data_IF_916225364461
#
_entry.id   IF_916225364461
#
_cell.length_a   1.000
_cell.length_b   1.000
_cell.length_c   1.000
_cell.angle_alpha   90.00
_cell.angle_beta   90.00
_cell.angle_gamma   90.00
#
_symmetry.space_group_name_H-M   'P 1'
#
loop_
_entity.id
_entity.type
_entity.pdbx_description
1 polymer ?
#
# COMPACT_ATOMS: atom_id res chain seq x y z
N UNK A 1 4.14 -18.21 12.02
CA UNK A 1 3.56 -16.63 12.62
C UNK A 1 4.49 -15.90 12.94
N UNK A 2 4.44 -14.56 12.12
CA UNK A 2 5.27 -13.52 12.38
C UNK A 2 4.91 -12.58 13.17
N UNK A 3 6.17 -11.98 14.12
CA UNK A 3 6.08 -10.52 15.33
C UNK A 3 5.23 -9.81 14.07
N UNK A 4 5.47 -9.17 12.62
CA UNK A 4 5.27 -8.34 11.95
C UNK A 4 3.65 -8.49 11.57
N UNK A 5 3.22 -9.81 11.51
CA UNK A 5 1.92 -9.79 11.44
C UNK A 5 0.77 -9.85 12.68
N UNK A 6 1.38 -9.79 13.82
CA UNK A 6 0.74 -9.83 15.25
C UNK A 6 0.76 -7.99 14.92
N UNK A 7 1.91 -6.94 14.83
CA UNK A 7 2.06 -5.51 15.23
C UNK A 7 1.18 -5.60 14.16
N UNK A 8 1.41 -5.97 13.33
CA UNK A 8 0.36 -5.23 11.69
C UNK A 8 -1.13 -5.47 12.42
N UNK A 9 -1.74 -6.63 12.87
CA UNK A 9 -3.24 -6.76 13.54
C UNK A 9 -3.44 -6.05 14.41
N UNK A 10 -2.74 -5.50 15.54
CA UNK A 10 -2.66 -4.54 16.40
C UNK A 10 -3.18 -3.53 16.09
N UNK A 11 -2.03 -2.49 15.63
CA UNK A 11 -2.07 -1.63 14.71
C UNK A 11 -3.38 -1.08 13.95
N UNK A 12 -4.42 -2.04 13.39
CA UNK A 12 -5.13 -2.41 12.81
C UNK A 12 -6.59 -2.71 13.38
N UNK A 13 -6.12 -2.70 14.74
CA UNK A 13 -7.32 -3.01 15.99
C UNK A 13 -8.22 -3.64 15.56
N UNK A 14 -7.69 -4.81 14.52
CA UNK A 14 -8.09 -6.65 14.48
C UNK A 14 -7.51 -7.22 15.41
N UNK A 15 -8.18 -8.03 15.63
CA UNK A 15 -8.12 -9.33 16.48
C UNK A 15 -6.77 -10.02 16.41
N UNK A 16 -6.21 -10.63 17.24
CA UNK A 16 -4.32 -10.73 17.13
C UNK A 16 -4.21 -11.68 18.50
N UNK A 17 -4.82 -11.61 19.45
CA UNK A 17 -4.83 -12.50 20.56
C UNK A 17 -4.41 -14.28 19.98
N UNK A 18 -5.23 -14.67 19.30
CA UNK A 18 -5.21 -16.46 18.83
C UNK A 18 -3.66 -16.00 17.94
N UNK A 19 -2.92 -15.00 17.83
CA UNK A 19 -1.70 -15.24 16.64
C UNK A 19 -0.84 -14.97 17.52
N UNK A 20 -0.98 -14.45 19.06
CA UNK A 20 0.31 -14.26 19.76
C UNK A 20 0.46 -15.52 20.26
N UNK A 21 -0.91 -16.40 20.11
CA UNK A 21 -0.70 -18.15 20.91
C UNK A 21 0.12 -18.70 19.62
N UNK A 22 -0.71 -18.84 18.41
CA UNK A 22 0.18 -19.46 17.51
C UNK A 22 1.47 -19.65 17.50
N UNK A 23 2.43 -18.33 17.73
CA UNK A 23 3.45 -17.28 17.60
C UNK A 23 3.84 -18.39 19.03
N UNK A 24 3.38 -18.30 19.48
CA UNK A 24 4.03 -18.78 21.19
C UNK A 24 4.41 -20.23 20.95
N UNK A 25 3.36 -21.30 20.16
CA UNK A 25 3.26 -22.46 19.92
C UNK A 25 4.51 -22.60 19.13
N UNK A 26 4.47 -22.13 17.93
CA UNK A 26 5.63 -22.20 16.94
C UNK A 26 6.48 -22.22 17.30
N UNK A 27 7.10 -21.23 18.36
CA UNK A 27 8.59 -20.65 18.90
C UNK A 27 8.82 -22.42 19.96
N UNK A 28 7.33 -22.75 20.95
CA UNK A 28 8.00 -24.12 21.41
C UNK A 28 8.04 -25.28 20.39
N UNK A 29 7.82 -25.41 19.57
CA UNK A 29 7.98 -26.12 18.12
C UNK A 29 9.33 -26.38 17.86
N UNK A 30 9.22 -24.89 17.61
CA UNK A 30 11.23 -25.15 17.64
C UNK A 30 12.46 -25.00 18.56
N UNK A 31 11.53 -25.62 20.11
CA UNK A 31 12.31 -25.60 21.19
C UNK A 31 12.74 -24.89 22.00
N UNK A 32 11.74 -23.48 21.83
CA UNK A 32 11.91 -22.50 23.34
C UNK A 32 11.41 -23.08 24.29
N UNK A 33 12.42 -22.78 25.43
CA UNK A 33 12.32 -23.54 26.82
C UNK A 33 11.55 -22.14 27.85
N UNK A 34 11.35 -20.81 27.40
CA UNK A 34 11.57 -19.78 28.08
C UNK A 34 9.66 -19.97 29.28
N UNK A 35 9.96 -19.51 29.60
CA UNK A 35 8.89 -19.49 30.85
C UNK A 35 7.56 -18.86 29.97
N UNK A 36 7.89 -17.63 29.96
CA UNK A 36 6.26 -17.19 29.41
C UNK A 36 5.76 -17.25 28.20
N UNK A 37 6.66 -18.29 27.32
CA UNK A 37 6.25 -18.51 25.83
C UNK A 37 6.02 -19.76 25.96
N UNK A 38 6.38 -20.81 26.82
CA UNK A 38 5.37 -22.03 27.53
C UNK A 38 4.24 -21.61 28.10
N UNK A 39 3.89 -20.49 29.11
CA UNK A 39 2.30 -19.79 29.51
C UNK A 39 1.50 -19.40 28.31
N UNK A 40 2.53 -18.79 27.47
CA UNK A 40 1.45 -18.00 26.66
C UNK A 40 1.21 -19.14 25.39
N UNK A 41 1.68 -20.35 24.81
CA UNK A 41 1.40 -21.66 23.97
C UNK A 41 0.70 -22.37 25.26
N UNK A 42 0.53 -22.31 26.28
CA UNK A 42 -0.69 -23.01 27.14
C UNK A 42 -1.85 -22.95 27.31
N UNK A 43 -2.33 -21.33 27.01
CA UNK A 43 -3.08 -20.92 26.50
C UNK A 43 -4.03 -21.38 25.24
N UNK A 44 -3.38 -21.71 24.47
CA UNK A 44 -4.22 -22.03 23.10
C UNK A 44 -4.97 -23.30 23.66
N UNK A 45 -4.96 -23.99 24.61
CA UNK A 45 -5.39 -25.30 24.61
C UNK A 45 -6.98 -24.70 25.77
N UNK A 46 -6.81 -23.59 26.33
CA UNK A 46 -7.87 -23.07 26.74
C UNK A 46 -9.46 -22.98 25.70
N UNK A 47 -10.45 -22.82 26.06
CA UNK A 47 -11.69 -23.23 24.85
C UNK A 47 -12.05 -21.72 24.60
N UNK A 48 -11.69 -20.46 25.79
CA UNK A 48 -11.85 -19.15 25.55
C UNK A 48 -10.54 -18.13 25.88
N UNK A 49 -9.25 -18.14 25.85
CA UNK A 49 -8.07 -17.57 26.41
C UNK A 49 -8.72 -15.80 26.70
N UNK A 50 -8.15 -15.77 28.22
CA UNK A 50 -8.47 -14.31 28.44
C UNK A 50 -7.18 -13.69 27.55
N UNK A 51 -7.66 -12.46 26.78
CA UNK A 51 -7.07 -11.82 25.90
C UNK A 51 -5.93 -10.66 26.83
N UNK A 52 -6.21 -10.28 27.99
CA UNK A 52 -5.50 -9.76 29.38
C UNK A 52 -4.37 -10.74 29.31
N UNK A 53 -3.87 -12.19 29.53
CA UNK A 53 -3.72 -12.28 30.34
C UNK A 53 -2.32 -12.66 28.37
N UNK A 54 -3.42 -13.18 27.75
CA UNK A 54 -2.83 -13.49 26.71
C UNK A 54 -1.92 -11.96 26.46
N UNK A 55 -1.84 -11.02 26.15
CA UNK A 55 -1.45 -9.77 26.14
C UNK A 55 -0.48 -9.50 27.23
N UNK A 56 -0.75 -9.94 28.86
CA UNK A 56 0.66 -9.94 29.54
C UNK A 56 1.34 -10.98 29.62
N UNK A 57 1.40 -11.88 29.40
CA UNK A 57 2.47 -12.69 28.52
C UNK A 57 3.25 -12.90 27.41
N UNK A 58 2.66 -12.19 26.37
CA UNK A 58 2.79 -12.02 24.96
C UNK A 58 4.05 -10.60 25.08
N UNK A 59 3.87 -9.31 25.86
CA UNK A 59 4.53 -8.59 26.44
C UNK A 59 5.95 -9.32 27.64
N UNK A 60 5.57 -9.69 28.52
CA UNK A 60 6.83 -10.70 28.56
C UNK A 60 7.71 -11.50 28.29
N UNK A 61 6.66 -12.44 27.18
CA UNK A 61 8.38 -12.71 26.33
C UNK A 61 8.79 -12.34 25.13
N UNK A 62 8.62 -10.97 24.96
CA UNK A 62 8.92 -9.88 23.93
C UNK A 62 9.89 -9.17 24.92
N UNK A 63 9.34 -8.89 26.03
CA UNK A 63 11.00 -8.33 26.76
C UNK A 63 11.82 -9.47 26.85
N UNK A 64 12.05 -10.64 27.02
CA UNK A 64 12.47 -11.76 27.54
C UNK A 64 13.80 -12.08 26.05
N UNK A 65 13.03 -11.81 25.11
CA UNK A 65 13.68 -11.90 23.94
C UNK A 65 14.20 -10.41 22.80
N UNK A 66 14.27 -9.84 24.16
CA UNK A 66 14.88 -8.14 24.05
C UNK A 66 14.00 -7.46 22.76
N UNK A 67 13.13 -8.36 22.35
CA UNK A 67 12.01 -7.53 21.30
C UNK A 67 11.23 -6.51 21.48
N UNK A 68 10.77 -5.33 20.88
CA UNK A 68 9.98 -4.31 21.23
C UNK A 68 8.99 -4.03 20.18
N UNK A 69 7.94 -3.34 20.57
CA UNK A 69 6.87 -2.93 19.56
C UNK A 69 7.51 -1.90 18.74
N UNK A 70 7.70 -2.39 17.42
CA UNK A 70 7.82 -0.65 16.37
C UNK A 70 6.75 0.26 16.73
N UNK A 71 7.30 1.54 15.97
CA UNK A 71 6.50 2.47 15.79
C UNK A 71 5.67 1.92 14.67
N UNK A 72 4.24 2.71 15.30
CA UNK A 72 2.97 2.30 14.32
C UNK A 72 3.08 2.04 12.85
N UNK A 73 3.72 3.25 12.31
CA UNK A 73 4.26 3.43 10.33
C UNK A 73 5.10 2.33 10.28
N UNK A 74 6.31 2.18 11.18
CA UNK A 74 7.42 1.10 10.63
C UNK A 74 6.49 -0.60 10.78
N UNK A 75 5.59 -0.64 11.51
CA UNK A 75 4.92 -2.02 11.43
C UNK A 75 3.74 -2.08 11.13
N UNK A 76 3.10 -1.36 10.53
CA UNK A 76 2.46 -1.28 9.20
C UNK A 76 2.88 -1.27 8.02
N UNK A 77 4.27 -0.84 8.18
CA UNK A 77 4.96 -0.84 6.96
C UNK A 77 5.72 -2.23 6.52
N UNK A 78 6.24 -3.07 7.60
CA UNK A 78 6.71 -4.14 7.91
C UNK A 78 5.65 -5.36 7.62
N UNK A 79 4.67 -5.02 7.87
CA UNK A 79 3.37 -6.25 7.99
C UNK A 79 2.69 -6.25 6.56
N UNK A 80 2.82 -5.19 5.65
CA UNK A 80 2.31 -4.77 4.33
C UNK A 80 3.38 -5.34 3.64
N UNK A 81 4.25 -5.62 3.65
CA UNK A 81 5.72 -6.03 3.22
C UNK A 81 5.68 -7.86 3.42
N UNK A 82 5.31 -8.31 4.52
CA UNK A 82 4.97 -9.94 5.11
C UNK A 82 3.86 -10.31 3.99
N UNK A 83 2.45 -9.73 4.17
CA UNK A 83 1.57 -9.56 2.82
C UNK A 83 2.05 -9.76 1.58
N UNK A 84 2.62 -9.09 1.12
CA UNK A 84 3.22 -8.98 -0.22
C UNK A 84 4.22 -10.30 -0.45
N UNK A 85 4.53 -10.78 0.28
CA UNK A 85 5.98 -11.88 0.47
C UNK A 85 5.01 -13.06 0.69
N UNK A 86 4.05 -13.04 1.25
CA UNK A 86 3.15 -13.94 1.31
C UNK A 86 2.15 -14.22 0.21
N UNK A 87 1.78 -13.50 -0.97
CA UNK A 87 1.47 -13.28 -2.12
C UNK A 87 2.07 -14.04 -2.75
N UNK A 88 3.52 -13.53 -3.01
CA UNK A 88 4.26 -13.76 -3.85
C UNK A 88 4.95 -15.08 -3.39
N UNK A 89 4.98 -15.65 -2.58
CA UNK A 89 5.57 -17.06 -2.29
C UNK A 89 4.11 -18.38 -2.09
N UNK A 90 2.41 -17.65 -2.93
CA UNK A 90 1.48 -18.19 -2.62
C UNK A 90 1.13 -19.45 -1.36
N UNK A 91 1.62 -18.39 -0.81
CA UNK A 91 1.42 -18.70 1.09
C UNK A 91 0.13 -18.45 1.57
N UNK A 92 -0.60 -17.31 0.81
CA UNK A 92 -1.64 -16.94 1.10
C UNK A 92 -2.94 -16.22 -0.50
N UNK A 93 -4.09 -16.51 0.10
CA UNK A 93 -5.19 -15.93 -1.13
C UNK A 93 -4.68 -14.44 -1.77
N UNK A 94 -4.40 -14.14 -3.25
CA UNK A 94 -4.03 -12.54 -3.30
C UNK A 94 -5.25 -11.87 -2.67
N UNK A 95 -6.33 -12.39 -3.19
CA UNK A 95 -7.31 -11.35 -3.04
C UNK A 95 -7.74 -10.59 -2.30
N UNK A 96 -8.10 -11.72 -0.95
CA UNK A 96 -8.10 -11.45 0.69
C UNK A 96 -6.96 -11.38 1.00
N UNK A 97 -5.81 -10.87 0.44
CA UNK A 97 -4.63 -9.96 1.14
C UNK A 97 -4.61 -9.08 0.33
N UNK A 98 -5.41 -8.68 -0.69
CA UNK A 98 -5.24 -7.53 -1.24
C UNK A 98 -6.26 -6.27 -0.77
N UNK A 99 -6.90 -6.83 0.22
CA UNK A 99 -8.34 -6.62 0.96
C UNK A 99 -7.88 -5.67 2.57
N UNK A 100 -6.73 -6.74 2.60
CA UNK A 100 -5.93 -6.48 3.70
C UNK A 100 -5.11 -4.83 3.82
N UNK A 101 -4.23 -5.28 2.46
CA UNK A 101 -3.50 -3.86 1.98
C UNK A 101 -3.93 -2.90 2.16
N UNK A 102 -5.56 -3.26 1.04
CA UNK A 102 -6.29 -1.76 1.15
C UNK A 102 -6.64 -1.53 2.47
N UNK A 103 -7.30 -2.05 3.53
CA UNK A 103 -7.70 -1.98 4.71
C UNK A 103 -6.37 -0.30 5.54
N UNK A 104 -5.03 -1.08 5.02
CA UNK A 104 -3.88 -0.47 6.00
C UNK A 104 -4.13 0.62 5.59
N UNK A 105 -4.31 1.17 3.58
CA UNK A 105 -4.42 2.75 3.46
C UNK A 105 -5.57 3.50 4.10
N UNK A 106 -6.53 3.24 4.51
CA UNK A 106 -7.81 3.54 5.53
C UNK A 106 -6.94 4.39 6.81
N UNK A 107 -6.04 3.68 7.59
CA UNK A 107 -5.54 4.18 8.35
C UNK A 107 -4.17 5.08 8.32
N UNK A 108 -3.77 4.92 6.82
CA UNK A 108 -3.03 6.23 6.98
C UNK A 108 -3.17 7.52 6.39
N UNK A 109 -2.90 8.21 6.38
CA UNK A 109 -3.86 9.77 5.96
C UNK A 109 -3.80 9.56 4.39
N UNK A 110 -5.22 9.29 3.77
CA UNK A 110 -5.85 9.43 2.46
C UNK A 110 -4.58 9.78 1.06
N UNK A 111 -5.19 8.28 0.11
CA UNK A 111 -5.05 9.07 -1.05
C UNK A 111 -3.86 9.07 -1.75
N UNK A 112 -2.95 9.39 -1.54
CA UNK A 112 -1.45 10.31 -1.87
C UNK A 112 -0.61 8.74 -1.85
N UNK A 113 -0.57 7.81 -0.99
CA UNK A 113 0.34 7.17 -0.54
C UNK A 113 0.76 5.62 -1.76
N UNK A 114 1.61 4.98 -1.92
CA UNK A 114 1.69 3.96 -2.88
C UNK A 114 0.64 2.96 -2.03
N UNK A 115 0.36 3.02 -1.09
CA UNK A 115 -0.99 2.07 -0.39
C UNK A 115 -2.57 2.32 -1.05
N UNK A 116 -2.51 3.60 -2.00
CA UNK A 116 -3.76 3.67 -2.33
C UNK A 116 -3.72 2.48 -4.11
N UNK A 117 -2.54 2.22 -4.29
CA UNK A 117 -2.56 0.88 -5.49
C UNK A 117 -3.23 0.38 -4.96
N UNK A 118 -3.44 -0.51 -3.57
CA UNK A 118 -4.29 -1.71 -3.18
C UNK A 118 -5.72 -1.14 -3.08
N UNK A 119 -5.94 -0.17 -2.61
CA UNK A 119 -7.62 0.45 -3.18
C UNK A 119 -8.01 -0.03 -4.15
N UNK A 120 -7.27 0.96 -5.50
CA UNK A 120 -7.57 1.08 -6.52
C UNK A 120 -8.37 -0.36 -6.80
N UNK A 121 -7.29 -1.72 -6.86
CA UNK A 121 -7.63 -2.69 -7.19
C UNK A 121 -8.73 -3.55 -6.47
N UNK A 122 -8.82 -3.05 -5.07
CA UNK A 122 -10.04 -3.65 -4.97
C UNK A 122 -11.28 -2.78 -5.61
N UNK A 123 -11.48 -1.86 -5.66
CA UNK A 123 -12.30 -0.57 -6.59
C UNK A 123 -12.57 -1.69 -7.66
N UNK A 124 -11.49 -1.78 -8.53
CA UNK A 124 -11.71 -2.57 -9.93
C UNK A 124 -12.18 -4.15 -9.95
N UNK A 125 -11.38 -4.90 -8.77
CA UNK A 125 -12.66 -6.20 -8.80
C UNK A 125 -13.67 -5.84 -8.04
N UNK A 126 -14.16 -5.08 -7.15
CA UNK A 126 -15.65 -4.68 -7.29
C UNK A 126 -16.60 -4.74 -8.18
N UNK A 127 -16.00 -3.91 -9.31
CA UNK A 127 -16.77 -3.35 -10.72
C UNK A 127 -17.10 -4.61 -11.38
N UNK A 128 -15.94 -5.35 -11.48
CA UNK A 128 -15.52 -6.78 -12.42
C UNK A 128 -16.94 -7.50 -11.65
N UNK A 129 -16.71 -7.40 -10.58
CA UNK A 129 -17.90 -8.52 -9.90
C UNK A 129 -19.32 -7.81 -10.27
N UNK A 130 -19.39 -6.97 -10.19
CA UNK A 130 -21.10 -6.21 -10.76
C UNK A 130 -21.13 -6.21 -11.64
N UNK A 131 -20.43 -7.10 -12.83
CA UNK A 131 -20.02 -6.85 -14.35
C UNK A 131 -20.28 -6.23 -14.85
N UNK A 132 -19.13 -4.99 -14.52
CA UNK A 132 -18.61 -4.04 -15.36
C UNK A 132 -17.01 -4.14 -15.69
N UNK A 133 -16.27 -3.32 -16.38
CA UNK A 133 -15.46 -3.32 -16.85
C UNK A 133 -14.22 -2.50 -15.75
N UNK A 134 -12.76 -2.96 -15.09
CA UNK A 134 -12.22 -2.27 -14.33
C UNK A 134 -11.78 -0.95 -15.11
N UNK A 135 -12.14 0.17 -13.83
CA UNK A 135 -11.67 1.84 -14.36
C UNK A 135 -10.28 2.58 -14.64
N UNK A 136 -9.35 1.67 -13.35
CA UNK A 136 -8.19 2.45 -13.04
C UNK A 136 -7.13 1.45 -13.85
N UNK A 137 -7.13 -0.30 -13.67
CA UNK A 137 -6.46 -1.38 -14.08
C UNK A 137 -6.76 -2.03 -15.63
N UNK A 138 -6.96 -1.22 -16.52
CA UNK A 138 -7.88 -1.48 -17.23
C UNK A 138 -7.43 -2.75 -18.08
N UNK A 139 -6.23 -3.44 -17.69
CA UNK A 139 -5.53 -5.14 -17.94
C UNK A 139 -5.79 -6.08 -17.08
N UNK A 140 -6.81 -5.50 -16.05
CA UNK A 140 -7.76 -6.40 -14.83
C UNK A 140 -8.99 -6.78 -15.45
N UNK A 141 -8.80 -8.23 -15.19
CA UNK A 141 -10.52 -9.13 -15.55
C UNK A 141 -10.52 -10.49 -14.35
N UNK A 142 -11.42 -10.65 -14.13
CA UNK A 142 -11.80 -11.96 -13.54
C UNK A 142 -10.75 -13.10 -13.69
N UNK A 143 -10.19 -13.64 -14.97
CA UNK A 143 -9.48 -14.73 -15.16
C UNK A 143 -8.41 -14.79 -14.86
N UNK A 144 -7.65 -13.11 -14.51
CA UNK A 144 -6.24 -13.04 -14.63
C UNK A 144 -5.78 -12.38 -12.82
N UNK A 145 -6.99 -11.87 -12.54
CA UNK A 145 -6.85 -10.79 -11.16
C UNK A 145 -5.84 -11.70 -10.02
N UNK A 146 -5.48 -13.22 -10.44
CA UNK A 146 -4.08 -13.35 -9.12
C UNK A 146 -2.97 -13.12 -10.13
N UNK A 147 -2.72 -13.86 -10.75
CA UNK A 147 -1.70 -12.87 -11.49
C UNK A 147 -1.50 -11.28 -11.91
N UNK A 148 -2.34 -10.66 -11.55
CA UNK A 148 -2.61 -9.29 -11.52
C UNK A 148 -1.95 -8.46 -10.25
N UNK A 149 -2.48 -9.21 -8.90
CA UNK A 149 -2.37 -9.13 -7.75
C UNK A 149 -0.41 -9.53 -7.25
N UNK A 150 -0.62 -10.37 -7.69
CA UNK A 150 1.20 -11.19 -7.58
C UNK A 150 2.25 -10.01 -8.04
N UNK A 151 1.96 -9.34 -9.10
CA UNK A 151 2.33 -8.75 -10.01
C UNK A 151 2.59 -6.93 -9.36
N UNK A 152 1.41 -7.23 -8.98
CA UNK A 152 1.29 -5.42 -8.50
C UNK A 152 2.16 -5.82 -6.97
N UNK A 153 1.97 -6.55 -6.25
CA UNK A 153 2.70 -7.50 -5.14
C UNK A 153 4.07 -7.22 -4.96
N UNK A 154 4.45 -7.55 -5.98
CA UNK A 154 6.06 -7.76 -6.51
C UNK A 154 6.40 -6.16 -6.49
N UNK A 155 5.98 -5.37 -7.35
CA UNK A 155 6.26 -4.03 -7.43
C UNK A 155 6.05 -3.10 -6.52
N UNK A 156 4.75 -3.55 -5.59
CA UNK A 156 4.94 -2.71 -4.88
C UNK A 156 6.10 -2.72 -3.23
N UNK A 157 6.27 -4.23 -3.38
CA UNK A 157 7.77 -4.53 -2.22
C UNK A 157 9.01 -3.42 -2.66
N UNK A 158 8.95 -3.73 -4.37
CA UNK A 158 10.08 -2.18 -4.96
C UNK A 158 10.12 -0.92 -4.25
N UNK A 159 8.66 -0.49 -4.57
CA UNK A 159 8.51 0.61 -3.85
C UNK A 159 8.70 1.33 -2.89
N UNK A 160 8.20 0.40 -1.83
CA UNK A 160 8.38 0.10 -0.37
C UNK A 160 10.22 -0.04 0.17
N UNK A 161 10.39 0.01 -0.30
CA UNK A 161 12.13 -0.54 -0.43
C UNK A 161 12.74 0.21 -0.74
N UNK A 162 12.48 1.24 -2.25
CA UNK A 162 13.08 2.58 -2.15
C UNK A 162 12.78 3.63 -1.62
N UNK A 163 12.11 4.04 -0.92
CA UNK A 163 11.68 4.75 0.06
C UNK A 163 11.22 6.35 -0.33
N UNK A 164 10.10 5.80 -1.50
CA UNK A 164 9.64 6.50 -2.16
C UNK A 164 9.05 7.89 -1.58
N UNK A 165 9.01 9.08 -1.67
CA UNK A 165 7.83 10.02 -1.45
C UNK A 165 6.63 9.74 -1.03
N UNK A 166 5.82 10.32 -0.01
CA UNK A 166 4.76 9.75 0.27
C UNK A 166 3.42 10.40 -0.86
N UNK A 167 4.12 11.19 -1.72
CA UNK A 167 3.35 11.51 -2.62
C UNK A 167 3.67 11.18 -4.21
N UNK A 168 4.43 10.25 -4.06
CA UNK A 168 5.05 9.77 -5.59
C UNK A 168 3.91 9.32 -6.41
N UNK A 169 3.12 8.95 -6.01
CA UNK A 169 1.50 8.46 -7.04
C UNK A 169 1.23 9.94 -7.99
N UNK A 170 1.65 10.99 -7.12
CA UNK A 170 1.40 12.18 -7.70
C UNK A 170 2.01 12.77 -8.80
N UNK A 171 3.25 12.40 -8.22
CA UNK A 171 4.69 12.81 -9.23
C UNK A 171 4.10 12.30 -10.75
N UNK A 172 4.82 13.12 -12.18
CA UNK A 172 4.68 12.77 -13.24
C UNK A 172 6.10 12.84 -14.05
N UNK A 173 6.58 12.20 -14.87
CA UNK A 173 7.64 12.79 -16.01
C UNK A 173 7.15 13.31 -16.89
N UNK A 174 8.10 14.60 -16.48
CA UNK A 174 7.98 15.44 -17.69
C UNK A 174 8.75 15.13 -18.79
N UNK A 175 8.47 14.79 -20.30
CA UNK A 175 9.08 14.80 -21.42
C UNK A 175 10.38 15.63 -21.79
N UNK A 176 9.60 16.80 -21.52
CA UNK A 176 10.26 18.43 -22.26
C UNK A 176 12.11 18.08 -20.93
N UNK A 177 11.56 18.25 -19.90
CA UNK A 177 12.61 18.73 -18.78
C UNK A 177 13.18 17.87 -18.43
N UNK A 178 12.44 16.51 -18.42
CA UNK A 178 13.17 15.10 -18.00
C UNK A 178 13.16 15.17 -16.57
N UNK A 179 12.52 15.83 -15.77
CA UNK A 179 12.37 15.32 -14.75
C UNK A 179 10.94 14.54 -14.02
N UNK A 180 11.15 14.24 -12.93
CA UNK A 180 10.05 14.07 -11.65
C UNK A 180 9.26 15.08 -11.25
N UNK A 181 8.22 15.65 -11.69
CA UNK A 181 7.18 16.38 -11.32
C UNK A 181 6.40 16.92 -10.45
N UNK A 182 5.97 17.54 -9.59
CA UNK A 182 4.43 17.72 -9.49
C UNK A 182 3.44 18.37 -10.79
N UNK A 183 2.61 18.89 -11.14
CA UNK A 183 1.32 18.95 -12.19
C UNK A 183 0.66 19.93 -11.55
N UNK A 184 0.38 20.88 -12.27
CA UNK A 184 -0.67 21.90 -11.69
C UNK A 184 -1.78 22.11 -13.33
N UNK A 185 -2.84 21.83 -12.60
CA UNK A 185 -3.87 22.25 -12.91
C UNK A 185 -3.96 23.42 -13.49
N UNK A 186 -4.06 24.45 -14.64
CA UNK A 186 -4.16 25.41 -15.13
C UNK A 186 -4.92 26.02 -16.33
N UNK A 187 -5.58 27.19 -16.27
CA UNK A 187 -6.34 27.83 -17.59
C UNK A 187 -5.13 28.01 -19.00
N UNK A 188 -4.83 27.30 -19.88
CA UNK A 188 -4.19 27.38 -21.27
C UNK A 188 -4.60 29.12 -21.76
N UNK A 189 -3.60 29.75 -22.24
CA UNK A 189 -3.49 30.87 -22.76
C UNK A 189 -4.40 31.11 -24.28
N UNK A 190 -5.18 32.07 -25.04
CA UNK A 190 -6.08 31.68 -25.92
C UNK A 190 -5.03 31.37 -27.11
N UNK A 191 -5.31 30.36 -28.16
CA UNK A 191 -4.50 30.18 -29.07
C UNK A 191 -3.67 31.18 -29.76
N UNK A 192 -5.05 32.55 -29.93
CA UNK A 192 -4.57 34.03 -30.76
C UNK A 192 -5.44 34.77 -29.92
N UNK A 193 -4.75 36.18 -30.04
CA UNK A 193 -5.31 37.28 -29.60
C UNK A 193 -7.16 37.35 -29.56
N UNK A 194 -7.75 36.76 -30.69
CA UNK A 194 -9.07 37.12 -30.87
C UNK A 194 -9.84 36.07 -29.48
N UNK A 195 -9.08 35.01 -29.60
CA UNK A 195 -9.75 34.08 -28.67
C UNK A 195 -9.23 34.29 -26.90
N UNK A 196 -8.32 35.02 -26.62
CA UNK A 196 -7.99 35.11 -25.47
C UNK A 196 -9.45 36.70 -24.90
N UNK A 197 -9.53 37.38 -26.37
CA UNK A 197 -10.26 38.54 -25.99
C UNK A 197 -12.01 37.66 -25.02
N UNK A 198 -12.15 36.70 -26.42
CA UNK A 198 -13.71 35.67 -26.04
C UNK A 198 -13.50 35.26 -24.70
N UNK A 199 -12.33 35.06 -24.37
CA UNK A 199 -11.81 34.80 -22.51
C UNK A 199 -12.29 35.32 -21.57
N UNK A 200 -11.96 36.70 -22.11
CA UNK A 200 -11.92 37.56 -21.12
C UNK A 200 -12.93 38.05 -21.07
N UNK A 201 -13.77 38.69 -21.87
CA UNK A 201 -14.99 38.66 -22.09
C UNK A 201 -16.35 37.90 -21.40
N UNK A 202 -16.10 37.17 -21.72
CA UNK A 202 -17.03 35.79 -21.03
C UNK A 202 -17.65 34.59 -21.89
N UNK A 203 -17.00 35.13 -23.62
CA UNK A 203 -17.77 34.46 -24.57
C UNK A 203 -17.15 33.28 -24.61
N UNK A 204 -16.44 32.70 -24.03
CA UNK A 204 -15.45 31.41 -24.22
C UNK A 204 -15.00 31.05 -23.27
N UNK A 205 -15.05 30.03 -22.42
CA UNK A 205 -14.50 28.94 -21.30
C UNK A 205 -12.86 28.98 -21.80
N UNK A 206 -12.36 29.17 -21.12
CA UNK A 206 -10.68 29.01 -21.06
C UNK A 206 -10.17 27.11 -21.11
N UNK A 207 -9.62 26.31 -22.17
CA UNK A 207 -8.88 25.63 -21.60
C UNK A 207 -8.26 25.29 -21.24
N UNK A 208 -8.20 23.88 -19.97
CA UNK A 208 -7.51 23.63 -19.03
C UNK A 208 -6.77 22.63 -19.31
N UNK A 209 -5.54 22.63 -18.33
CA UNK A 209 -4.79 21.40 -19.14
C UNK A 209 -3.83 21.02 -17.64
N UNK A 210 -3.36 20.37 -17.38
CA UNK A 210 -2.36 19.49 -16.54
C UNK A 210 -1.09 19.72 -17.20
N UNK A 211 -0.04 20.95 -16.43
CA UNK A 211 1.25 21.14 -16.98
C UNK A 211 2.22 20.57 -16.04
N UNK A 212 3.63 20.76 -16.60
CA UNK A 212 4.89 20.83 -15.47
C UNK A 212 4.95 21.73 -14.74
N UNK A 213 4.91 21.66 -13.14
CA UNK A 213 5.42 22.90 -12.78
C UNK A 213 6.83 23.60 -12.46
N UNK A 214 7.21 22.90 -13.12
CA UNK A 214 9.21 23.41 -13.44
C UNK A 214 9.48 23.89 -14.83
N UNK A 215 8.81 23.56 -15.90
CA UNK A 215 8.98 24.25 -17.23
C UNK A 215 7.73 24.54 -17.64
N UNK A 216 6.10 24.42 -17.50
CA UNK A 216 5.11 24.24 -17.83
C UNK A 216 4.69 23.93 -19.05
N UNK A 217 5.50 22.79 -19.14
CA UNK A 217 5.20 21.87 -20.61
C UNK A 217 4.16 20.91 -20.37
N UNK A 218 3.30 20.68 -21.29
CA UNK A 218 2.00 19.62 -21.26
C UNK A 218 2.56 18.26 -21.77
N UNK A 219 3.84 17.98 -21.88
CA UNK A 219 4.20 16.44 -22.41
C UNK A 219 4.42 15.79 -20.95
N UNK A 220 3.52 15.29 -20.12
CA UNK A 220 3.45 14.34 -19.51
C UNK A 220 3.15 13.09 -19.07
N UNK A 221 3.91 12.56 -18.10
CA UNK A 221 3.99 10.91 -17.93
C UNK A 221 3.49 10.67 -16.74
N UNK A 222 2.15 10.32 -16.38
CA UNK A 222 1.92 9.93 -15.26
C UNK A 222 2.59 8.67 -14.63
N UNK A 223 1.99 8.25 -13.13
CA UNK A 223 2.73 6.86 -12.37
C UNK A 223 1.52 5.38 -12.35
N UNK A 224 0.67 5.03 -13.78
CA UNK A 224 -0.11 4.58 -13.72
C UNK A 224 0.14 2.90 -13.57
N UNK A 225 1.20 3.26 -14.22
CA UNK A 225 1.58 1.26 -14.82
C UNK A 225 3.04 0.95 -13.82
N UNK A 226 3.06 0.14 -13.96
CA UNK A 226 4.48 -0.40 -13.22
C UNK A 226 5.72 -0.34 -13.91
N UNK A 227 5.54 -0.39 -15.16
CA UNK A 227 6.61 0.36 -15.72
C UNK A 227 6.86 1.98 -15.65
N UNK A 228 6.13 2.96 -15.91
CA UNK A 228 5.95 4.07 -15.33
C UNK A 228 6.71 4.31 -13.87
N UNK A 229 6.20 3.75 -13.01
CA UNK A 229 6.67 3.79 -11.70
C UNK A 229 8.08 3.53 -11.60
N UNK A 230 8.76 2.26 -11.97
CA UNK A 230 9.78 1.77 -12.30
C UNK A 230 11.10 3.11 -12.73
N UNK A 231 10.69 3.54 -13.82
CA UNK A 231 11.62 4.63 -14.96
C UNK A 231 11.25 5.87 -14.02
N UNK A 232 10.29 5.75 -12.86
CA UNK A 232 10.60 6.96 -11.98
C UNK A 232 10.95 7.33 -10.69
N UNK A 233 11.52 5.28 -10.65
CA UNK A 233 11.98 5.56 -9.68
C UNK A 233 13.99 5.55 -9.62
N UNK A 234 14.27 4.91 -11.27
CA UNK A 234 15.99 5.42 -12.03
C UNK A 234 15.98 6.86 -11.81
N UNK A 235 14.84 7.59 -11.56
CA UNK A 235 14.83 9.32 -11.53
C UNK A 235 15.20 10.02 -9.91
N UNK A 236 14.71 9.14 -9.64
CA UNK A 236 15.11 9.40 -7.33
C UNK A 236 16.16 9.50 -6.77
N UNK A 237 17.41 8.16 -7.82
CA UNK A 237 18.27 7.53 -7.04
C UNK A 237 19.56 9.01 -7.82
N UNK A 238 19.20 10.10 -8.51
CA UNK A 238 20.17 11.10 -8.80
C UNK A 238 19.62 12.52 -8.94
#
# INVERSE_FOLDING_TARGET
>A
MTLDEIWGLKFLGKPYQDECILWAEEKVIAGCGEQNILILASLGMDASPDGTEVEYFFGQALSEQGESQPDRDAGLKNYSLCLCHQIVNQQRDPESTAKLLADINRHESYNTSIYSLWNLVVEDLTLLYCGHSAYENSELTLENKDRFIDKLARHFIVLQNNNVPSDFLLLSVCKSCHKLVRTQYRALPGENPLHELLIKVGLKQPRHATVCMSCGSLLLTHLYSNEQRENALGMLGK
#
